data_IF_439521621492
#
_entry.id   IF_439521621492
#
_cell.length_a   1.000
_cell.length_b   1.000
_cell.length_c   1.000
_cell.angle_alpha   90.00
_cell.angle_beta   90.00
_cell.angle_gamma   90.00
#
_symmetry.space_group_name_H-M   'P 1'
#
loop_
_entity.id
_entity.type
_entity.pdbx_description
1 polymer ?
#
# COMPACT_ATOMS: atom_id res chain seq x y z
N UNK A 1 17.36 31.77 -10.48
CA UNK A 1 18.98 31.78 -11.30
C UNK A 1 19.57 31.60 -10.03
N UNK A 2 20.26 30.86 -9.17
CA UNK A 2 21.21 31.01 -8.18
C UNK A 2 21.84 29.39 -7.99
N UNK A 3 22.72 29.37 -9.66
CA UNK A 3 23.26 28.37 -9.27
C UNK A 3 24.76 28.68 -8.20
N UNK A 4 24.83 28.57 -7.40
CA UNK A 4 26.04 28.49 -6.18
C UNK A 4 26.08 27.04 -5.45
N UNK A 5 27.34 26.47 -5.91
CA UNK A 5 28.17 25.36 -5.09
C UNK A 5 27.72 25.63 -3.70
N UNK A 6 27.63 25.28 -3.16
CA UNK A 6 27.53 24.95 -0.84
C UNK A 6 27.53 23.64 -0.76
N UNK A 7 28.76 23.10 -0.16
CA UNK A 7 28.78 22.27 0.44
C UNK A 7 27.97 22.41 1.72
N UNK A 8 26.61 21.71 2.18
CA UNK A 8 26.02 22.09 2.99
C UNK A 8 25.80 20.82 3.74
N UNK A 9 26.31 20.49 5.09
CA UNK A 9 26.50 19.22 6.04
C UNK A 9 24.70 19.24 6.72
N UNK A 10 24.03 20.34 6.78
CA UNK A 10 22.84 19.93 7.62
C UNK A 10 21.83 21.43 7.05
N UNK A 11 20.77 21.60 6.73
CA UNK A 11 19.66 22.49 6.81
C UNK A 11 18.16 22.44 6.88
N UNK A 12 18.26 23.10 8.48
CA UNK A 12 16.91 23.37 8.75
C UNK A 12 15.64 24.57 7.80
N UNK A 13 15.27 24.13 6.24
CA UNK A 13 14.37 24.94 6.23
C UNK A 13 13.09 25.76 7.45
N UNK A 14 13.43 26.85 7.73
CA UNK A 14 12.21 26.91 8.52
C UNK A 14 11.44 28.41 7.50
N UNK A 15 11.78 28.90 6.72
CA UNK A 15 11.42 30.17 5.99
C UNK A 15 11.43 30.18 4.42
N UNK A 16 12.21 29.30 3.54
CA UNK A 16 12.30 28.92 2.16
C UNK A 16 11.21 27.93 1.33
N UNK A 17 10.98 28.62 0.59
CA UNK A 17 9.39 27.52 0.34
C UNK A 17 9.48 27.51 -0.97
N UNK A 18 10.99 26.93 -1.74
CA UNK A 18 11.40 26.49 -3.04
C UNK A 18 12.49 24.96 -3.46
N UNK A 19 12.29 24.35 -3.42
CA UNK A 19 13.08 23.15 -3.53
C UNK A 19 13.37 23.62 -5.15
N UNK A 20 15.29 23.49 -5.47
CA UNK A 20 15.32 23.08 -6.76
C UNK A 20 16.83 22.62 -6.85
N UNK A 21 16.41 21.49 -7.74
CA UNK A 21 17.97 20.65 -8.23
C UNK A 21 19.12 20.98 -7.18
N UNK A 22 19.60 19.81 -6.84
CA UNK A 22 21.17 20.06 -5.91
C UNK A 22 21.33 19.15 -6.97
N UNK A 23 23.02 19.82 -7.39
CA UNK A 23 23.69 18.84 -8.40
C UNK A 23 24.87 18.11 -7.60
N UNK A 24 25.26 18.38 -6.58
CA UNK A 24 26.56 17.96 -5.47
C UNK A 24 26.07 18.29 -4.17
N UNK A 25 25.48 17.34 -3.45
CA UNK A 25 25.16 17.24 -2.44
C UNK A 25 25.84 16.03 -1.34
N UNK A 26 26.87 15.75 -0.92
CA UNK A 26 27.28 15.44 0.36
C UNK A 26 26.57 14.84 1.61
N UNK A 27 25.65 13.81 1.68
CA UNK A 27 25.18 13.75 3.33
C UNK A 27 24.18 14.55 3.36
N UNK A 28 22.86 14.92 2.55
CA UNK A 28 21.87 15.84 3.39
C UNK A 28 21.01 15.25 3.74
N UNK A 29 20.34 16.21 4.85
CA UNK A 29 19.23 15.70 5.62
C UNK A 29 18.58 16.85 5.70
N UNK A 30 16.81 16.37 5.48
CA UNK A 30 15.69 17.29 4.86
C UNK A 30 14.78 17.18 6.10
N UNK A 31 14.28 17.84 6.68
CA UNK A 31 12.93 18.61 7.38
C UNK A 31 12.41 19.45 7.05
N UNK A 32 10.81 19.09 6.61
CA UNK A 32 10.05 20.26 6.71
C UNK A 32 8.56 19.75 7.81
N UNK A 33 8.73 21.36 8.72
CA UNK A 33 7.15 21.48 9.24
C UNK A 33 6.44 21.96 8.63
N UNK A 34 6.28 22.37 7.84
CA UNK A 34 4.91 22.97 7.01
C UNK A 34 5.27 21.97 5.88
N UNK A 35 3.66 22.00 5.32
CA UNK A 35 3.35 20.93 4.45
C UNK A 35 3.71 21.47 2.86
N UNK A 36 4.36 20.38 1.95
CA UNK A 36 5.33 20.83 0.88
C UNK A 36 4.35 20.72 -0.36
N UNK A 37 3.92 21.73 -1.04
CA UNK A 37 3.08 21.13 -2.24
C UNK A 37 3.51 21.90 -3.45
N UNK A 38 2.65 21.48 -4.93
CA UNK A 38 3.48 21.74 -6.55
C UNK A 38 4.24 23.56 -6.09
N UNK A 39 3.83 24.78 -5.65
CA UNK A 39 4.05 25.52 -6.08
C UNK A 39 5.44 26.12 -5.20
N UNK A 40 6.32 24.91 -4.61
CA UNK A 40 7.06 24.70 -3.71
C UNK A 40 8.06 23.97 -4.78
N UNK A 41 7.95 23.05 -5.36
CA UNK A 41 8.49 22.29 -5.91
C UNK A 41 8.66 22.08 -7.71
N UNK A 42 9.42 23.02 -8.34
CA UNK A 42 10.07 23.06 -9.68
C UNK A 42 10.81 22.07 -10.47
N UNK A 43 11.13 21.34 -9.63
CA UNK A 43 11.98 19.83 -10.44
C UNK A 43 11.73 18.84 -9.63
N UNK A 44 12.06 17.47 -9.78
CA UNK A 44 12.25 16.30 -8.77
C UNK A 44 14.01 17.18 -8.08
N UNK A 45 14.06 16.10 -6.89
CA UNK A 45 15.44 15.79 -6.40
C UNK A 45 16.67 14.81 -7.16
N UNK A 46 16.62 15.39 -8.82
CA UNK A 46 17.52 14.37 -8.97
C UNK A 46 18.74 13.71 -8.35
N UNK A 47 19.42 12.75 -8.86
CA UNK A 47 20.48 11.70 -8.21
C UNK A 47 21.10 11.52 -9.02
N UNK A 48 22.30 11.67 -9.50
CA UNK A 48 23.36 11.82 -10.80
C UNK A 48 24.18 10.94 -10.29
N UNK A 49 25.30 10.28 -10.82
CA UNK A 49 26.22 8.75 -11.38
C UNK A 49 27.47 9.66 -11.13
N UNK A 50 27.38 11.16 -11.63
CA UNK A 50 28.90 11.64 -11.37
C UNK A 50 30.22 11.93 -10.45
N UNK A 51 29.86 11.94 -9.31
CA UNK A 51 30.55 11.99 -8.13
C UNK A 51 30.68 11.32 -7.69
N UNK A 52 32.47 10.59 -7.07
CA UNK A 52 32.60 9.56 -6.16
C UNK A 52 32.46 9.89 -4.58
N UNK A 53 31.24 10.61 -4.61
CA UNK A 53 31.69 11.43 -3.31
C UNK A 53 30.22 10.96 -2.33
N UNK A 54 30.01 9.64 -1.63
CA UNK A 54 29.24 9.15 -0.78
C UNK A 54 28.09 10.72 -0.64
N UNK A 55 26.80 10.36 -0.99
CA UNK A 55 25.85 10.60 -0.65
C UNK A 55 24.52 10.12 -0.03
N UNK A 56 24.76 10.89 1.27
CA UNK A 56 23.45 9.87 2.53
C UNK A 56 22.10 10.83 2.14
N UNK A 57 21.07 10.72 0.96
CA UNK A 57 19.69 11.38 1.31
C UNK A 57 18.97 11.25 2.60
N UNK A 58 18.59 12.04 3.62
CA UNK A 58 17.89 11.43 4.72
C UNK A 58 17.06 12.68 4.22
N UNK A 59 15.65 12.04 4.23
CA UNK A 59 14.18 12.54 4.28
C UNK A 59 13.56 12.71 5.99
N UNK A 60 12.92 13.21 6.68
CA UNK A 60 12.10 12.77 8.26
C UNK A 60 11.77 14.30 8.46
N UNK A 61 10.50 13.53 9.09
CA UNK A 61 9.29 14.04 9.29
C UNK A 61 8.63 15.31 8.94
N UNK A 62 8.68 15.02 7.60
CA UNK A 62 8.02 15.58 6.47
C UNK A 62 6.41 15.46 5.94
N UNK A 63 5.86 16.54 5.51
CA UNK A 63 4.71 16.07 4.85
C UNK A 63 4.41 16.90 3.29
N UNK A 64 4.32 16.32 2.24
CA UNK A 64 4.42 16.25 0.95
C UNK A 64 2.83 16.30 0.52
N UNK A 65 2.41 17.47 -0.26
CA UNK A 65 0.71 17.22 -0.87
C UNK A 65 0.71 17.47 -2.18
N UNK A 66 -0.22 16.74 -2.86
CA UNK A 66 -0.66 17.07 -4.81
C UNK A 66 0.76 17.49 -4.98
N UNK A 67 1.79 16.59 -4.72
CA UNK A 67 3.28 16.62 -5.75
C UNK A 67 3.03 16.03 -7.27
N UNK A 68 3.05 16.67 -8.10
CA UNK A 68 2.38 15.88 -9.52
C UNK A 68 3.22 15.52 -10.37
N UNK A 69 4.38 15.16 -10.06
CA UNK A 69 5.93 14.72 -10.27
C UNK A 69 6.56 13.86 -9.28
N UNK A 70 7.39 12.96 -9.61
CA UNK A 70 8.64 12.55 -8.55
C UNK A 70 9.15 13.49 -7.69
N UNK A 71 9.46 13.30 -6.54
CA UNK A 71 9.75 14.11 -5.75
C UNK A 71 11.84 13.96 -5.71
N UNK A 72 12.01 12.26 -5.37
CA UNK A 72 13.41 11.76 -5.51
C UNK A 72 12.88 10.76 -7.21
N UNK A 73 14.09 11.33 -8.30
CA UNK A 73 13.71 10.80 -9.48
C UNK A 73 15.30 10.78 -9.75
N UNK A 74 15.81 9.07 -10.18
CA UNK A 74 17.36 8.97 -10.86
C UNK A 74 17.74 7.71 -10.52
N UNK A 75 19.16 8.12 -10.38
CA UNK A 75 20.04 6.71 -9.58
C UNK A 75 20.80 7.53 -8.57
N UNK A 76 20.46 6.90 -7.70
CA UNK A 76 21.03 7.29 -5.95
C UNK A 76 21.84 6.23 -5.39
N UNK A 77 22.37 6.89 -4.82
CA UNK A 77 23.18 5.86 -3.45
C UNK A 77 22.36 6.01 -2.81
N UNK A 78 22.71 5.35 -1.55
CA UNK A 78 21.88 5.35 -0.22
C UNK A 78 20.76 6.13 0.34
N UNK A 79 19.49 6.13 0.47
CA UNK A 79 18.47 6.68 0.87
C UNK A 79 17.63 6.09 2.12
N UNK A 80 17.25 7.50 2.84
CA UNK A 80 16.38 6.72 4.09
C UNK A 80 15.70 8.01 4.10
N UNK A 81 14.20 7.37 4.29
CA UNK A 81 13.06 8.37 4.33
C UNK A 81 12.13 7.81 5.42
N UNK A 82 11.61 8.62 6.38
CA UNK A 82 11.29 8.53 7.51
C UNK A 82 10.22 9.04 8.01
N UNK A 83 8.54 9.00 8.75
CA UNK A 83 8.09 9.44 9.40
C UNK A 83 7.69 10.38 8.43
N UNK A 84 7.54 10.56 7.05
CA UNK A 84 6.90 10.65 6.10
C UNK A 84 6.00 10.80 5.61
N UNK A 85 5.17 11.54 5.10
CA UNK A 85 4.04 11.33 4.90
C UNK A 85 3.35 12.04 3.11
N UNK A 86 3.47 11.30 2.26
CA UNK A 86 2.93 11.51 0.67
C UNK A 86 1.29 11.58 0.62
N UNK A 87 0.95 12.64 -0.29
CA UNK A 87 -0.42 12.70 -0.38
C UNK A 87 -0.99 13.40 -1.81
N UNK A 88 -1.51 12.51 -2.17
CA UNK A 88 -1.82 12.96 -3.96
C UNK A 88 -0.93 12.90 -4.93
N UNK A 89 0.10 12.73 -4.26
CA UNK A 89 1.77 12.62 -4.73
C UNK A 89 1.40 11.76 -6.57
N UNK A 90 2.46 11.65 -7.00
CA UNK A 90 2.61 11.24 -8.12
C UNK A 90 3.58 10.29 -8.67
N UNK A 91 4.03 8.75 -8.19
CA UNK A 91 5.10 8.28 -7.86
C UNK A 91 6.05 8.49 -6.83
N UNK A 92 5.77 9.50 -5.75
CA UNK A 92 7.20 10.21 -4.98
C UNK A 92 8.33 9.42 -5.17
N UNK A 93 8.81 8.24 -5.41
CA UNK A 93 10.22 8.00 -5.15
C UNK A 93 10.28 6.72 -6.74
N UNK A 94 10.79 7.46 -7.40
CA UNK A 94 11.11 6.75 -8.92
C UNK A 94 12.84 6.62 -8.74
N UNK A 95 13.21 5.40 -8.58
CA UNK A 95 14.73 4.77 -8.81
C UNK A 95 14.87 4.14 -9.89
N UNK A 96 15.84 4.74 -11.02
CA UNK A 96 15.86 3.78 -11.72
C UNK A 96 17.19 3.41 -12.32
N UNK A 97 18.26 2.08 -11.83
CA UNK A 97 19.35 2.01 -11.39
C UNK A 97 19.85 0.45 -12.53
N UNK A 98 18.78 0.31 -13.49
CA UNK A 98 19.02 -1.09 -14.68
C UNK A 98 20.34 -0.39 -15.51
N UNK A 99 21.08 -0.68 -15.51
CA UNK A 99 21.89 -0.96 -16.26
C UNK A 99 21.58 -2.02 -17.40
N UNK A 100 21.67 -1.66 -18.81
CA UNK A 100 20.83 -2.43 -19.52
C UNK A 100 21.75 -3.94 -20.28
N UNK A 101 22.88 -3.86 -19.50
CA UNK A 101 24.07 -5.02 -19.87
C UNK A 101 23.68 -6.36 -18.94
N UNK A 102 22.78 -6.37 -17.71
CA UNK A 102 23.29 -7.80 -17.13
C UNK A 102 21.53 -7.68 -16.71
N UNK A 103 21.40 -9.67 -17.17
CA UNK A 103 20.26 -10.16 -16.73
C UNK A 103 20.30 -10.53 -15.28
N UNK A 104 19.03 -10.13 -14.46
CA UNK A 104 18.85 -10.35 -13.11
C UNK A 104 18.40 -12.09 -12.64
N UNK A 105 19.62 -12.80 -13.37
CA UNK A 105 19.23 -14.25 -12.94
C UNK A 105 20.20 -14.81 -12.14
N UNK A 106 21.18 -14.21 -11.50
CA UNK A 106 21.15 -14.53 -9.99
C UNK A 106 22.33 -13.39 -9.22
N UNK A 107 21.81 -14.02 -7.95
CA UNK A 107 21.92 -13.02 -6.40
C UNK A 107 23.33 -12.43 -6.29
N UNK A 108 24.35 -12.51 -7.46
CA UNK A 108 25.42 -11.62 -7.15
C UNK A 108 25.63 -10.67 -8.10
N UNK A 109 24.77 -10.15 -9.40
CA UNK A 109 24.65 -8.53 -9.87
C UNK A 109 23.85 -7.66 -9.31
N UNK A 110 23.35 -7.64 -8.05
CA UNK A 110 22.39 -6.59 -7.28
C UNK A 110 23.15 -5.75 -6.83
N UNK A 111 23.08 -4.26 -7.01
CA UNK A 111 23.39 -3.34 -6.87
C UNK A 111 23.97 -2.87 -4.96
N UNK A 112 24.40 -3.00 -4.48
CA UNK A 112 25.04 -2.29 -3.17
C UNK A 112 23.75 -1.45 -2.58
N UNK A 113 22.89 -0.32 -3.75
CA UNK A 113 22.35 0.81 -3.29
C UNK A 113 21.17 0.35 -2.21
N UNK A 114 21.26 1.01 -1.40
CA UNK A 114 20.16 1.00 -0.23
C UNK A 114 18.79 1.81 -0.09
N UNK A 115 17.94 1.56 -0.46
CA UNK A 115 16.37 2.40 0.04
C UNK A 115 15.85 1.90 1.27
N UNK A 116 15.85 3.07 2.31
CA UNK A 116 15.59 2.52 3.63
C UNK A 116 14.28 3.85 3.65
N UNK A 117 12.57 2.88 3.94
CA UNK A 117 11.58 3.84 3.94
C UNK A 117 10.85 3.23 5.17
N UNK A 118 10.80 3.99 6.29
CA UNK A 118 10.42 3.44 7.60
C UNK A 118 9.27 4.52 8.04
N UNK A 119 8.39 3.84 8.43
CA UNK A 119 7.24 4.84 9.08
C UNK A 119 6.41 6.04 8.29
N UNK A 120 6.93 5.37 7.17
CA UNK A 120 6.05 6.40 5.54
C UNK A 120 4.67 6.20 5.84
N UNK A 121 3.48 7.13 5.15
CA UNK A 121 2.31 7.27 4.85
C UNK A 121 2.20 7.69 3.28
N UNK A 122 1.49 6.40 2.45
CA UNK A 122 1.40 7.27 0.97
C UNK A 122 0.09 6.77 0.61
N UNK A 123 -0.47 7.91 0.58
CA UNK A 123 -2.08 8.26 0.57
C UNK A 123 -2.46 8.94 -1.01
N UNK A 124 -3.49 7.96 -1.65
CA UNK A 124 -4.17 8.49 -2.61
C UNK A 124 -2.88 9.07 -3.69
N UNK A 125 -1.78 8.30 -3.76
CA UNK A 125 -0.91 8.63 -5.03
C UNK A 125 -1.51 8.43 -6.31
N UNK A 126 -1.43 9.31 -7.38
CA UNK A 126 -2.32 8.51 -8.61
C UNK A 126 -1.05 8.57 -9.64
N UNK A 127 -1.09 7.43 -10.21
CA UNK A 127 0.43 7.57 -11.66
C UNK A 127 -0.22 6.66 -12.40
N UNK A 128 -1.54 6.74 -12.86
CA UNK A 128 -2.45 5.29 -13.94
C UNK A 128 -1.16 5.29 -15.30
N UNK A 129 -0.07 6.05 -15.44
CA UNK A 129 0.41 6.06 -16.63
C UNK A 129 1.89 5.37 -16.27
N UNK A 130 2.09 5.26 -14.90
CA UNK A 130 3.19 4.75 -14.36
C UNK A 130 3.36 3.48 -14.13
N UNK A 131 4.51 3.00 -13.82
CA UNK A 131 4.41 1.53 -12.84
C UNK A 131 5.20 2.55 -11.56
N UNK A 132 4.10 1.95 -10.31
CA UNK A 132 4.62 2.10 -8.95
C UNK A 132 3.56 3.53 -8.52
N UNK A 133 2.63 3.47 -8.20
CA UNK A 133 1.82 4.87 -7.73
C UNK A 133 2.50 5.72 -6.64
N UNK A 134 3.43 5.22 -5.85
CA UNK A 134 4.34 5.20 -4.77
C UNK A 134 5.66 5.26 -5.02
N UNK A 135 6.09 4.10 -5.20
CA UNK A 135 7.45 3.46 -5.44
C UNK A 135 8.09 3.30 -6.74
N UNK A 136 8.58 3.48 -7.36
CA UNK A 136 9.38 2.89 -8.60
C UNK A 136 10.87 2.44 -8.05
N UNK A 137 11.25 1.22 -8.01
CA UNK A 137 12.23 0.79 -7.95
C UNK A 137 13.31 -0.29 -7.93
N UNK A 138 13.97 0.17 -9.47
CA UNK A 138 14.84 -0.58 -9.76
C UNK A 138 16.45 -0.77 -9.67
N UNK A 139 16.72 -2.08 -9.43
CA UNK A 139 18.16 -2.84 -9.13
C UNK A 139 18.98 -1.89 -8.01
N UNK A 140 18.13 -1.88 -7.29
CA UNK A 140 18.13 -1.83 -5.62
C UNK A 140 18.17 -2.83 -4.42
N UNK A 141 18.95 -2.43 -3.10
CA UNK A 141 18.13 -2.93 -2.44
C UNK A 141 17.57 -2.37 -1.98
N UNK A 142 16.16 -2.41 -1.11
CA UNK A 142 14.89 -1.69 -0.69
C UNK A 142 14.86 -2.62 0.94
N UNK A 143 14.21 -1.64 1.46
CA UNK A 143 13.86 -2.05 3.07
C UNK A 143 12.87 -1.17 3.56
N UNK A 144 11.83 -1.69 3.14
CA UNK A 144 10.25 -0.93 3.40
C UNK A 144 9.33 -1.37 4.82
N UNK A 145 9.55 -0.72 6.25
CA UNK A 145 9.27 -1.55 7.19
C UNK A 145 8.08 -0.34 8.04
N UNK A 146 7.38 -0.78 8.75
CA UNK A 146 6.26 -0.23 8.65
C UNK A 146 5.75 0.88 8.17
N UNK A 147 5.54 0.90 6.89
CA UNK A 147 4.95 1.91 6.23
C UNK A 147 3.69 1.52 5.92
N UNK A 148 2.81 2.45 5.45
CA UNK A 148 1.61 2.76 5.16
C UNK A 148 0.95 3.07 3.79
N UNK A 149 0.35 2.35 3.16
CA UNK A 149 0.04 2.55 1.45
C UNK A 149 -1.59 2.11 1.36
N UNK A 150 -2.02 3.45 1.08
CA UNK A 150 -3.38 3.47 1.29
C UNK A 150 -4.10 4.46 -0.33
N UNK A 151 -5.24 3.97 -0.60
CA UNK A 151 -5.73 4.48 -2.10
C UNK A 151 -4.63 4.44 -3.58
N UNK A 152 -3.33 3.77 -3.40
CA UNK A 152 -2.57 4.26 -4.55
C UNK A 152 -2.69 3.80 -5.48
N UNK A 153 -2.97 4.01 -7.00
CA UNK A 153 -3.41 3.82 -8.01
C UNK A 153 -2.03 3.87 -9.07
N UNK A 154 -1.81 2.89 -9.65
CA UNK A 154 -0.77 2.65 -10.99
C UNK A 154 -1.34 1.66 -12.29
N UNK A 155 -0.15 1.99 -13.23
CA UNK A 155 -0.61 0.96 -14.65
C UNK A 155 -0.54 -0.30 -13.85
N UNK A 156 0.56 -0.84 -13.34
CA UNK A 156 0.86 -1.66 -12.90
C UNK A 156 1.26 -1.38 -11.28
N UNK A 157 1.22 -2.76 -10.35
CA UNK A 157 2.20 -2.45 -8.91
C UNK A 157 1.31 -1.06 -8.22
N UNK A 158 0.03 -0.75 -7.97
CA UNK A 158 -0.60 0.26 -7.48
C UNK A 158 -0.27 0.73 -6.86
N UNK A 159 0.35 0.02 -5.14
CA UNK A 159 1.16 1.33 -4.87
C UNK A 159 2.89 0.76 -4.61
N UNK A 160 3.35 -0.30 -5.33
CA UNK A 160 5.36 0.22 -5.54
C UNK A 160 4.95 -1.14 -6.89
N UNK A 161 6.09 -1.10 -7.57
CA UNK A 161 6.90 -1.54 -8.42
C UNK A 161 8.52 -2.02 -7.93
N UNK A 162 8.83 -3.15 -7.86
CA UNK A 162 10.06 -3.60 -8.24
C UNK A 162 10.37 -4.32 -9.48
N UNK A 163 11.87 -3.81 -9.60
CA UNK A 163 12.29 -4.73 -10.94
C UNK A 163 13.68 -4.89 -10.24
N UNK A 164 14.46 -6.60 -10.05
CA UNK A 164 15.79 -6.55 -9.91
C UNK A 164 15.93 -6.19 -8.43
N UNK A 165 17.18 -6.67 -8.24
CA UNK A 165 17.94 -6.21 -6.98
C UNK A 165 17.18 -7.35 -5.76
N UNK A 166 17.17 -6.76 -4.38
CA UNK A 166 16.33 -7.70 -3.25
C UNK A 166 15.53 -6.14 -2.23
N UNK A 167 14.36 -6.80 -2.22
CA UNK A 167 13.39 -6.52 -1.31
C UNK A 167 13.16 -6.77 -0.03
N UNK A 168 13.20 -6.42 0.82
CA UNK A 168 12.61 -6.66 2.51
C UNK A 168 11.32 -5.94 2.62
N UNK A 169 10.48 -6.07 2.59
CA UNK A 169 9.09 -5.45 3.37
C UNK A 169 8.63 -6.03 4.67
N UNK A 170 8.25 -5.45 5.64
CA UNK A 170 7.66 -5.43 7.12
C UNK A 170 7.22 -4.72 7.74
N UNK A 171 6.21 -5.60 8.54
CA UNK A 171 5.30 -4.19 9.62
C UNK A 171 4.41 -3.60 8.53
N UNK A 172 4.62 -4.17 7.16
CA UNK A 172 3.54 -2.35 6.47
C UNK A 172 2.31 -3.12 6.02
N UNK A 173 1.62 -2.01 5.57
CA UNK A 173 0.14 -2.36 5.43
C UNK A 173 -0.26 -1.66 3.62
N UNK A 174 -1.00 -2.49 3.28
CA UNK A 174 -1.44 -2.08 1.61
C UNK A 174 -3.38 -2.22 1.69
N UNK A 175 -3.71 -1.03 1.36
CA UNK A 175 -4.93 -1.30 1.80
C UNK A 175 -5.67 -0.23 0.40
N UNK A 176 -6.47 -1.37 -0.14
CA UNK A 176 -7.61 -0.14 -1.56
C UNK A 176 -6.92 0.45 -2.21
N UNK A 177 -5.61 -0.60 -2.79
CA UNK A 177 -4.54 0.30 -3.59
C UNK A 177 -4.92 -0.57 -4.87
N UNK A 178 -4.75 0.29 -6.68
CA UNK A 178 -5.40 -0.24 -7.63
C UNK A 178 -4.69 -0.38 -8.42
N UNK A 179 -4.69 -1.32 -9.15
CA UNK A 179 -3.85 -1.09 -10.97
C UNK A 179 -4.35 -1.28 -12.13
N UNK A 180 -4.27 -0.84 -13.47
CA UNK A 180 -5.07 -0.36 -14.66
C UNK A 180 -4.70 -2.10 -14.83
N UNK A 181 -3.33 -2.84 -14.62
CA UNK A 181 -3.10 -4.38 -15.38
C UNK A 181 -3.37 -5.31 -14.38
N UNK A 182 -1.74 -5.60 -13.16
CA UNK A 182 -1.34 -6.13 -12.82
C UNK A 182 -0.77 -5.82 -11.33
N UNK A 183 -1.28 -6.39 -10.71
CA UNK A 183 -0.68 -6.25 -9.16
C UNK A 183 -1.26 -5.02 -8.01
N UNK A 184 -3.12 -5.37 -7.82
CA UNK A 184 -3.35 -3.82 -7.28
C UNK A 184 -2.39 -3.20 -6.08
N UNK A 185 -1.41 -4.20 -5.11
CA UNK A 185 -0.43 -3.32 -4.70
C UNK A 185 0.71 -3.63 -4.89
N UNK A 186 1.42 -5.03 -5.18
CA UNK A 186 2.80 -4.79 -5.16
C UNK A 186 3.00 -5.58 -6.63
N UNK A 187 3.78 -5.12 -7.43
CA UNK A 187 4.20 -5.91 -8.75
C UNK A 187 5.94 -5.92 -8.34
N UNK A 188 6.64 -7.42 -8.46
CA UNK A 188 7.72 -7.60 -8.10
C UNK A 188 8.14 -8.23 -9.56
N UNK A 189 9.41 -8.44 -10.20
CA UNK A 189 10.01 -9.29 -11.41
C UNK A 189 11.09 -9.36 -11.18
N UNK A 190 12.10 -10.15 -11.01
CA UNK A 190 14.16 -11.09 -11.12
C UNK A 190 14.18 -10.06 -9.80
N UNK A 191 13.34 -10.37 -8.80
CA UNK A 191 13.82 -9.77 -7.23
C UNK A 191 14.25 -11.40 -6.29
N UNK A 192 15.02 -10.53 -4.91
CA UNK A 192 14.71 -11.44 -4.32
C UNK A 192 14.05 -10.91 -3.30
N UNK A 193 13.13 -11.39 -2.70
CA UNK A 193 11.91 -10.61 -2.06
C UNK A 193 11.49 -11.61 -0.43
N UNK A 194 11.61 -10.69 0.60
CA UNK A 194 11.08 -10.85 1.93
C UNK A 194 10.10 -10.09 2.46
N UNK A 195 8.93 -10.90 2.54
CA UNK A 195 7.65 -10.15 2.78
C UNK A 195 6.95 -10.51 4.16
N UNK A 196 6.98 -9.93 5.37
CA UNK A 196 6.73 -10.33 6.60
C UNK A 196 6.12 -9.77 7.25
N UNK A 197 4.96 -10.31 8.35
CA UNK A 197 3.86 -10.14 8.96
C UNK A 197 3.41 -8.40 8.51
N UNK A 198 3.17 -8.44 7.34
CA UNK A 198 2.19 -7.37 6.89
C UNK A 198 0.59 -7.69 5.77
N UNK A 199 0.21 -6.50 5.55
CA UNK A 199 -1.29 -6.41 5.19
C UNK A 199 -1.64 -6.66 4.15
N UNK A 200 -2.27 -6.87 3.32
CA UNK A 200 -2.79 -6.78 2.06
C UNK A 200 -4.50 -6.55 1.88
N UNK A 201 -5.10 -5.79 1.97
CA UNK A 201 -6.41 -5.78 1.88
C UNK A 201 -7.34 -4.45 1.05
N UNK A 202 -8.31 -5.34 0.35
CA UNK A 202 -9.17 -4.79 -0.60
C UNK A 202 -8.50 -4.01 -1.89
N UNK A 203 -7.13 -4.57 -2.38
CA UNK A 203 -6.19 -3.87 -3.06
C UNK A 203 -6.98 -4.97 -4.69
N UNK A 204 -7.33 -4.11 -5.46
CA UNK A 204 -7.70 -4.67 -7.14
C UNK A 204 -6.60 -4.43 -8.10
N UNK A 205 -6.88 -5.50 -9.24
CA UNK A 205 -5.92 -5.08 -10.14
C UNK A 205 -7.12 -5.40 -11.81
N UNK A 206 -6.92 -4.93 -12.82
CA UNK A 206 -8.02 -5.26 -13.33
C UNK A 206 -7.60 -6.44 -14.41
N UNK A 207 -6.51 -7.36 -14.21
CA UNK A 207 -5.65 -7.98 -14.89
C UNK A 207 -5.72 -9.42 -13.94
N UNK A 208 -4.09 -9.20 -13.44
CA UNK A 208 -3.93 -10.44 -12.21
C UNK A 208 -3.63 -9.61 -11.25
N UNK A 209 -3.85 -11.09 -10.10
CA UNK A 209 -2.67 -10.80 -8.98
C UNK A 209 -3.55 -9.73 -8.30
N UNK A 210 -4.75 -9.64 -7.42
CA UNK A 210 -5.47 -8.32 -7.15
C UNK A 210 -4.78 -8.08 -5.91
N UNK A 211 -3.93 -8.58 -5.03
CA UNK A 211 -3.07 -7.81 -4.03
C UNK A 211 -1.35 -7.73 -4.43
N UNK A 212 -0.58 -8.90 -4.98
CA UNK A 212 0.33 -9.13 -5.26
C UNK A 212 0.84 -10.24 -6.79
N UNK A 213 1.40 -9.59 -7.65
CA UNK A 213 2.02 -10.60 -8.72
C UNK A 213 3.65 -10.08 -8.65
N UNK A 214 3.90 -11.70 -8.53
CA UNK A 214 5.96 -11.76 -8.38
C UNK A 214 6.05 -12.49 -10.13
N UNK A 215 6.66 -11.90 -10.54
CA UNK A 215 7.16 -12.93 -11.71
C UNK A 215 8.83 -13.03 -11.47
N UNK A 216 9.67 -14.21 -11.76
CA UNK A 216 11.37 -14.62 -11.65
C UNK A 216 11.55 -14.51 -10.51
N UNK A 217 10.97 -14.78 -8.88
CA UNK A 217 11.52 -14.29 -7.86
C UNK A 217 11.98 -15.25 -6.89
N UNK A 218 12.78 -15.17 -6.41
CA UNK A 218 13.15 -16.04 -5.07
C UNK A 218 12.52 -15.51 -3.79
N UNK A 219 11.86 -16.11 -3.22
CA UNK A 219 10.92 -15.90 -1.66
C UNK A 219 11.75 -16.40 -0.52
N UNK A 220 13.18 -15.40 -0.37
CA UNK A 220 13.98 -16.08 0.94
C UNK A 220 12.93 -16.07 1.84
N UNK A 221 12.27 -15.43 2.65
CA UNK A 221 11.19 -15.31 3.70
C UNK A 221 9.99 -14.90 3.32
N UNK A 222 9.02 -15.55 3.21
CA UNK A 222 7.11 -14.68 3.00
C UNK A 222 6.50 -15.39 3.98
N UNK A 223 6.20 -14.80 4.79
CA UNK A 223 6.01 -15.33 6.27
C UNK A 223 4.56 -14.69 7.33
N UNK A 224 3.84 -14.96 7.72
CA UNK A 224 2.87 -14.24 8.43
C UNK A 224 2.10 -12.89 7.74
N UNK A 225 2.03 -12.75 6.58
CA UNK A 225 0.95 -11.81 5.68
C UNK A 225 0.05 -11.88 5.82
N UNK A 226 -1.14 -11.17 5.56
CA UNK A 226 -2.83 -11.63 5.45
C UNK A 226 -2.66 -10.96 4.20
N UNK A 227 -3.54 -11.40 3.35
CA UNK A 227 -4.34 -11.22 2.47
C UNK A 227 -6.19 -11.28 2.17
N UNK A 228 -6.58 -10.23 2.65
CA UNK A 228 -7.92 -9.77 2.76
C UNK A 228 -8.46 -9.24 1.58
N UNK A 229 -9.64 -10.10 0.63
CA UNK A 229 -10.35 -9.42 -0.19
C UNK A 229 -9.91 -8.59 -0.86
N UNK A 230 -8.91 -9.02 -1.78
CA UNK A 230 -7.97 -8.73 -2.86
C UNK A 230 -9.07 -9.36 -4.13
N UNK A 231 -8.93 -8.50 -5.11
CA UNK A 231 -9.98 -8.55 -6.32
C UNK A 231 -9.09 -8.74 -7.30
N UNK A 232 -9.05 -9.23 -8.62
CA UNK A 232 -8.68 -9.72 -10.25
C UNK A 232 -9.87 -9.36 -10.71
N UNK A 233 -10.16 -9.13 -11.91
CA UNK A 233 -10.62 -8.89 -13.47
C UNK A 233 -10.66 -10.10 -14.05
N UNK A 234 -9.18 -10.88 -14.25
CA UNK A 234 -9.13 -11.55 -14.73
C UNK A 234 -8.50 -12.82 -13.70
N UNK A 235 -6.93 -13.09 -13.17
CA UNK A 235 -6.98 -14.06 -12.89
C UNK A 235 -6.64 -13.63 -11.00
N UNK A 236 -6.28 -14.50 -10.25
CA UNK A 236 -5.40 -14.79 -9.17
C UNK A 236 -5.73 -13.49 -7.90
N UNK A 237 -7.03 -14.04 -7.03
CA UNK A 237 -7.51 -12.07 -6.41
C UNK A 237 -6.24 -11.44 -5.42
N UNK A 238 -5.61 -13.34 -4.70
CA UNK A 238 -4.56 -13.12 -3.59
C UNK A 238 -2.88 -12.36 -4.18
N UNK A 239 -2.10 -13.31 -4.38
CA UNK A 239 -1.17 -13.27 -4.71
C UNK A 239 -0.52 -13.98 -6.07
N UNK A 240 -0.59 -13.83 -6.89
CA UNK A 240 0.26 -14.67 -8.04
C UNK A 240 2.11 -14.76 -8.01
N UNK A 241 2.57 -15.72 -8.08
CA UNK A 241 3.84 -16.30 -8.41
C UNK A 241 4.03 -16.95 -9.65
N UNK A 242 4.52 -16.51 -10.69
CA UNK A 242 5.38 -16.98 -11.94
C UNK A 242 7.02 -16.82 -12.00
N UNK A 243 7.22 -18.18 -12.31
CA UNK A 243 8.57 -18.72 -11.85
C UNK A 243 8.87 -18.29 -10.72
N UNK A 244 8.64 -18.60 -9.75
CA UNK A 244 9.24 -17.74 -8.60
C UNK A 244 9.51 -19.76 -7.77
N UNK A 245 10.42 -19.31 -6.78
CA UNK A 245 10.87 -20.78 -5.84
C UNK A 245 10.93 -19.56 -4.77
N UNK A 246 11.08 -20.95 -3.34
CA UNK A 246 11.21 -20.14 -1.77
C UNK A 246 10.10 -21.07 -1.35
N UNK A 247 10.00 -19.99 -0.01
CA UNK A 247 8.51 -20.60 0.67
C UNK A 247 7.68 -19.46 1.68
N UNK A 248 6.56 -19.82 1.15
CA UNK A 248 5.15 -19.09 2.14
C UNK A 248 4.77 -19.56 3.13
N UNK A 249 4.77 -19.05 4.20
CA UNK A 249 4.76 -19.65 5.70
C UNK A 249 3.44 -19.21 6.42
N UNK A 250 2.84 -19.70 7.14
CA UNK A 250 1.71 -19.13 8.20
C UNK A 250 1.07 -18.02 7.49
N UNK A 251 0.70 -17.53 6.60
CA UNK A 251 0.03 -16.61 5.94
C UNK A 251 -1.66 -17.31 5.90
N UNK A 252 -2.10 -16.15 5.29
CA UNK A 252 -3.43 -15.74 5.43
C UNK A 252 -4.30 -15.39 4.46
N UNK A 253 -4.86 -16.36 3.76
CA UNK A 253 -6.09 -15.57 2.50
C UNK A 253 -7.52 -15.58 2.94
N UNK A 254 -8.40 -14.73 3.00
CA UNK A 254 -10.00 -14.55 3.27
C UNK A 254 -10.73 -13.50 1.89
N UNK A 255 -11.19 -14.11 1.73
CA UNK A 255 -12.46 -13.25 0.77
C UNK A 255 -11.83 -12.70 -0.38
N UNK A 256 -10.83 -13.45 -1.16
CA UNK A 256 -10.43 -12.73 -2.13
C UNK A 256 -11.11 -13.30 -3.08
N UNK A 257 -11.02 -12.52 -4.20
CA UNK A 257 -12.06 -13.01 -5.35
C UNK A 257 -11.24 -12.35 -6.76
N UNK A 258 -11.21 -13.55 -7.94
CA UNK A 258 -11.07 -13.33 -9.29
C UNK A 258 -11.90 -13.65 -10.17
N UNK A 259 -11.63 -12.99 -11.57
CA UNK A 259 -12.93 -13.72 -12.34
C UNK A 259 -12.48 -15.25 -13.24
N UNK A 260 -12.09 -14.89 -13.16
CA UNK A 260 -11.41 -17.36 -13.30
C UNK A 260 -11.60 -17.52 -11.66
N UNK A 261 -12.41 -18.11 -11.67
CA UNK A 261 -12.62 -19.34 -10.59
C UNK A 261 -10.90 -20.73 -9.95
N UNK A 262 -9.91 -19.75 -10.73
CA UNK A 262 -8.67 -20.51 -10.23
C UNK A 262 -8.32 -19.95 -9.86
N UNK A 263 -7.18 -20.43 -8.59
CA UNK A 263 -5.63 -20.05 -7.93
C UNK A 263 -6.58 -18.71 -7.51
N UNK A 264 -7.50 -18.20 -6.65
CA UNK A 264 -8.54 -16.69 -6.21
C UNK A 264 -7.41 -16.49 -4.94
N UNK A 265 -6.97 -17.28 -3.83
CA UNK A 265 -5.98 -17.08 -3.08
C UNK A 265 -4.29 -17.05 -3.13
N UNK A 266 -4.42 -18.05 -4.00
CA UNK A 266 -2.94 -18.23 -4.65
C UNK A 266 -2.65 -19.01 -5.85
N UNK A 267 -1.71 -18.40 -6.49
CA UNK A 267 -1.49 -19.13 -7.83
C UNK A 267 -0.01 -19.29 -7.80
N UNK A 268 0.52 -20.79 -8.23
CA UNK A 268 1.99 -20.85 -8.31
C UNK A 268 2.36 -21.78 -9.53
N UNK A 269 3.32 -20.67 -10.38
CA UNK A 269 3.14 -21.23 -11.83
C UNK A 269 4.28 -21.22 -11.94
N UNK A 270 4.66 -22.19 -13.03
CA UNK A 270 5.85 -22.36 -13.86
C UNK A 270 7.40 -22.49 -12.76
N UNK A 271 7.32 -23.06 -12.00
CA UNK A 271 8.37 -22.65 -10.32
C UNK A 271 9.85 -23.24 -11.52
N UNK A 272 10.74 -22.43 -11.08
CA UNK A 272 12.23 -22.52 -11.40
C UNK A 272 12.85 -23.68 -10.54
N UNK A 273 12.45 -23.90 -9.26
CA UNK A 273 13.10 -24.42 -8.23
C UNK A 273 11.85 -24.62 -7.08
N UNK A 274 12.13 -25.41 -6.10
CA UNK A 274 11.58 -25.75 -5.31
C UNK A 274 10.58 -24.94 -4.77
N UNK A 275 9.67 -24.57 -4.28
CA UNK A 275 8.04 -23.67 -4.20
C UNK A 275 7.53 -24.57 -2.73
N UNK A 276 7.95 -24.06 -1.71
CA UNK A 276 6.98 -24.67 -0.60
C UNK A 276 5.77 -24.02 0.19
N UNK A 277 4.87 -24.53 0.51
CA UNK A 277 3.71 -23.73 1.27
C UNK A 277 3.41 -24.82 2.55
N UNK A 278 3.77 -24.18 3.58
CA UNK A 278 3.68 -24.29 5.24
C UNK A 278 2.74 -23.74 6.07
N UNK A 279 1.87 -24.26 7.00
CA UNK A 279 0.83 -23.49 7.81
C UNK A 279 0.33 -22.63 7.33
N UNK A 280 -0.01 -22.46 6.06
CA UNK A 280 -0.63 -21.36 5.43
C UNK A 280 -2.10 -22.00 5.72
N UNK A 281 -3.39 -20.29 5.86
CA UNK A 281 -4.53 -20.49 6.37
C UNK A 281 -5.14 -20.05 4.98
N UNK A 282 -6.23 -20.80 4.60
CA UNK A 282 -7.38 -20.47 3.40
C UNK A 282 -8.67 -19.98 3.95
N UNK A 283 -8.95 -18.88 3.58
CA UNK A 283 -10.61 -18.80 3.87
C UNK A 283 -11.68 -17.97 2.95
N UNK A 284 -11.13 -18.52 1.30
CA UNK A 284 -11.83 -18.04 -0.08
C UNK A 284 -13.42 -19.03 0.65
N UNK A 285 -14.00 -17.94 -0.38
CA UNK A 285 -15.22 -18.76 -0.22
C UNK A 285 -15.67 -19.48 -1.51
N UNK A 286 -15.04 -19.05 -2.54
CA UNK A 286 -14.92 -19.49 -4.11
C UNK A 286 -13.83 -21.00 -4.41
N UNK A 287 -14.81 -21.67 -4.89
CA UNK A 287 -13.18 -23.14 -5.26
C UNK A 287 -12.32 -22.57 -5.45
N UNK A 288 -11.31 -23.87 -5.57
CA UNK A 288 -9.76 -23.60 -6.29
C UNK A 288 -9.16 -22.43 -5.73
N UNK A 289 -8.87 -22.38 -4.58
CA UNK A 289 -8.34 -21.29 -3.69
C UNK A 289 -7.11 -21.50 -3.55
N UNK A 290 -6.09 -22.60 -4.58
CA UNK A 290 -4.55 -22.69 -5.00
C UNK A 290 -4.59 -23.73 -6.31
N UNK A 291 -3.97 -22.22 -7.33
CA UNK A 291 -3.30 -23.61 -8.66
C UNK A 291 -1.91 -23.07 -8.71
N UNK A 292 -2.05 -24.57 -8.69
CA UNK A 292 -0.33 -25.13 -9.13
C UNK A 292 -0.40 -25.92 -10.53
N UNK A 293 0.50 -24.77 -11.10
CA UNK A 293 1.04 -25.34 -12.47
C UNK A 293 2.69 -25.80 -12.53
N UNK A 294 2.87 -26.56 -13.50
CA UNK A 294 4.44 -27.08 -13.57
C UNK A 294 5.50 -26.68 -12.99
N UNK A 295 5.65 -27.43 -12.40
CA UNK A 295 6.36 -27.18 -10.88
C UNK A 295 7.73 -28.44 -10.58
N UNK A 296 8.85 -27.57 -10.34
CA UNK A 296 9.53 -28.28 -9.58
C UNK A 296 9.11 -28.81 -8.26
N UNK A 297 10.13 -30.14 -7.61
CA UNK A 297 9.81 -30.83 -6.39
C UNK A 297 9.20 -29.55 -5.75
N UNK A 298 8.02 -30.00 -5.20
CA UNK A 298 7.20 -28.14 -3.93
C UNK A 298 6.70 -29.26 -3.09
N UNK A 299 6.83 -28.63 -2.11
CA UNK A 299 6.34 -29.13 -0.63
C UNK A 299 5.37 -28.41 0.00
N UNK A 300 3.89 -28.98 0.07
CA UNK A 300 2.74 -28.63 0.75
C UNK A 300 1.89 -28.88 1.42
N UNK A 301 2.35 -28.38 3.20
CA UNK A 301 2.56 -29.35 4.36
C UNK A 301 1.54 -28.41 5.41
N UNK A 302 0.85 -28.76 6.53
CA UNK A 302 0.21 -28.25 7.72
C UNK A 302 -1.09 -27.36 6.90
N UNK A 303 -1.35 -26.76 5.28
CA UNK A 303 -2.08 -26.08 5.22
C UNK A 303 -3.36 -26.31 5.43
N UNK A 304 -4.57 -25.23 5.94
CA UNK A 304 -6.02 -25.15 6.11
C UNK A 304 -6.68 -24.68 5.25
N UNK A 305 -7.19 -25.48 5.02
CA UNK A 305 -8.22 -24.51 3.80
C UNK A 305 -10.05 -24.67 4.13
N UNK A 306 -10.60 -23.60 4.32
CA UNK A 306 -12.45 -23.81 4.75
C UNK A 306 -12.45 -23.19 2.92
N UNK A 307 -13.41 -23.71 1.93
CA UNK A 307 -14.17 -23.28 1.16
C UNK A 307 -15.63 -23.56 0.80
N UNK A 308 -16.36 -23.40 -0.32
CA UNK A 308 -17.22 -24.19 -0.38
C UNK A 308 -17.31 -25.36 -1.05
N UNK A 309 -18.04 -26.20 -1.36
CA UNK A 309 -18.32 -27.58 -1.43
C UNK A 309 -17.73 -27.98 -2.08
N UNK A 310 -16.47 -27.53 -3.25
CA UNK A 310 -15.82 -28.33 -4.32
C UNK A 310 -14.30 -28.57 -3.44
N UNK A 311 -13.21 -28.85 -4.66
CA UNK A 311 -12.13 -28.46 -4.26
C UNK A 311 -10.83 -27.36 -3.77
N UNK A 312 -9.78 -27.55 -2.89
CA UNK A 312 -8.96 -26.85 -2.32
C UNK A 312 -7.88 -26.34 -3.17
N UNK A 313 -7.98 -27.01 -3.98
CA UNK A 313 -6.46 -27.10 -5.29
C UNK A 313 -6.88 -27.26 -6.68
N UNK A 314 -6.54 -26.38 -7.57
CA UNK A 314 -6.61 -27.13 -9.00
C UNK A 314 -5.31 -26.82 -9.66
N UNK A 315 -5.05 -28.34 -9.73
CA UNK A 315 -3.35 -28.70 -10.38
C UNK A 315 -3.96 -28.74 -12.23
N UNK A 316 -2.56 -28.02 -12.54
CA UNK A 316 -2.51 -28.35 -14.30
C UNK A 316 -1.28 -29.01 -14.45
N UNK A 317 -1.46 -30.24 -14.83
CA UNK A 317 0.05 -30.74 -15.34
C UNK A 317 0.37 -30.33 -16.33
N UNK A 318 0.96 -29.90 -17.11
CA UNK A 318 1.58 -29.96 -18.84
C UNK A 318 2.94 -30.01 -18.71
N UNK A 319 3.41 -30.96 -17.81
CA UNK A 319 5.13 -31.81 -17.99
C UNK A 319 5.54 -33.16 -17.45
N UNK A 320 6.14 -33.41 -17.88
CA UNK A 320 6.44 -34.95 -17.20
C UNK A 320 6.93 -35.04 -16.25
N UNK A 321 7.23 -33.81 -15.27
CA UNK A 321 8.17 -33.98 -14.56
C UNK A 321 7.16 -33.09 -13.08
N UNK A 322 5.63 -33.42 -13.16
CA UNK A 322 5.80 -32.88 -11.19
C UNK A 322 5.53 -33.59 -10.18
N UNK A 323 6.44 -32.60 -9.15
CA UNK A 323 6.74 -33.82 -8.07
C UNK A 323 6.39 -32.62 -6.89
N UNK A 324 4.77 -33.09 -6.67
CA UNK A 324 4.52 -32.32 -5.40
C UNK A 324 3.83 -33.47 -4.51
N UNK A 325 4.53 -32.81 -3.26
CA UNK A 325 4.16 -33.50 -1.71
C UNK A 325 3.39 -32.63 -1.22
N UNK A 326 1.21 -33.18 -1.10
CA UNK A 326 0.70 -32.78 -0.30
C UNK A 326 0.76 -33.80 0.77
N UNK A 327 1.34 -33.13 2.39
CA UNK A 327 0.64 -33.75 3.38
C UNK A 327 0.62 -32.78 4.12
N UNK A 328 -0.36 -33.37 5.47
CA UNK A 328 -1.33 -32.95 6.23
C UNK A 328 -2.19 -31.79 6.07
N UNK A 329 -2.42 -31.32 5.02
CA UNK A 329 -3.55 -30.52 4.42
C UNK A 329 -4.40 -30.64 4.84
N UNK A 330 -5.37 -29.91 5.36
CA UNK A 330 -6.92 -30.13 6.01
C UNK A 330 -7.68 -29.35 5.44
N UNK A 331 -8.79 -29.96 4.52
CA UNK A 331 -9.92 -29.46 3.88
C UNK A 331 -10.97 -29.49 4.89
N UNK A 332 -12.18 -28.61 5.03
CA UNK A 332 -13.00 -28.22 5.81
C UNK A 332 -13.22 -28.69 7.10
N UNK A 333 -12.56 -27.94 7.76
CA UNK A 333 -12.07 -28.07 9.33
C UNK A 333 -12.95 -26.85 9.64
N UNK A 334 -14.08 -27.37 10.54
CA UNK A 334 -15.12 -26.66 11.32
C UNK A 334 -14.52 -25.44 12.43
N UNK A 335 -13.23 -25.71 12.91
CA UNK A 335 -12.69 -24.93 13.56
C UNK A 335 -11.33 -24.24 13.54
N UNK A 336 -11.46 -23.91 12.29
CA UNK A 336 -9.92 -23.18 11.96
C UNK A 336 -10.09 -21.64 12.62
N UNK A 337 -9.10 -21.35 13.25
CA UNK A 337 -9.00 -19.64 14.02
C UNK A 337 -9.50 -18.24 13.23
N UNK A 338 -10.35 -17.73 13.91
CA UNK A 338 -11.55 -16.40 13.03
C UNK A 338 -10.15 -16.07 12.78
N UNK A 339 -10.07 -15.41 11.07
CA UNK A 339 -9.22 -14.18 10.61
C UNK A 339 -8.67 -13.59 11.73
N UNK A 340 -7.28 -13.05 11.98
CA UNK A 340 -7.48 -11.92 12.62
C UNK A 340 -8.21 -10.64 12.66
N UNK A 341 -8.70 -10.23 13.18
CA UNK A 341 -9.26 -8.91 13.23
C UNK A 341 -8.23 -7.73 12.64
N UNK A 342 -8.74 -7.44 11.31
CA UNK A 342 -7.92 -6.24 10.86
C UNK A 342 -7.51 -5.37 12.02
N UNK A 343 -6.71 -4.75 11.87
CA UNK A 343 -5.99 -4.04 12.94
C UNK A 343 -6.58 -2.62 13.38
N UNK A 344 -7.39 -2.38 14.71
CA UNK A 344 -8.48 -1.03 14.85
C UNK A 344 -7.97 0.17 14.04
N UNK A 345 -6.77 0.34 14.02
CA UNK A 345 -6.32 1.75 12.94
C UNK A 345 -6.57 1.37 11.67
N UNK A 346 -6.80 0.04 10.91
CA UNK A 346 -7.43 -0.36 9.65
C UNK A 346 -8.59 -0.30 9.41
N UNK A 347 -9.38 -0.49 10.37
CA UNK A 347 -10.67 -0.48 9.98
C UNK A 347 -11.51 1.09 10.23
N UNK A 348 -10.40 1.96 11.61
CA UNK A 348 -11.40 3.13 11.30
C UNK A 348 -10.89 4.42 10.18
N UNK A 349 -9.36 3.96 9.33
CA UNK A 349 -9.30 3.82 8.00
C UNK A 349 -10.34 3.46 6.83
N UNK A 350 -10.46 2.50 7.18
CA UNK A 350 -11.28 1.51 5.76
C UNK A 350 -13.04 2.58 5.73
N UNK A 351 -13.09 3.27 6.86
CA UNK A 351 -14.10 4.09 7.16
C UNK A 351 -13.46 5.50 7.02
N UNK A 352 -12.57 5.88 6.59
CA UNK A 352 -12.44 7.76 6.69
C UNK A 352 -13.12 7.67 5.73
N UNK A 353 -14.16 8.94 5.96
CA UNK A 353 -15.01 9.79 5.17
C UNK A 353 -14.27 10.38 4.03
N UNK A 354 -14.94 10.48 3.11
CA UNK A 354 -14.69 11.00 1.87
C UNK A 354 -14.34 12.25 1.84
N UNK A 355 -13.66 12.75 2.25
CA UNK A 355 -13.09 14.18 1.78
C UNK A 355 -13.47 14.89 0.70
N UNK A 356 -14.09 14.47 -0.16
CA UNK A 356 -14.67 15.04 -1.79
C UNK A 356 -15.66 15.25 -1.30
N UNK A 357 -16.65 15.23 0.03
CA UNK A 357 -18.19 15.79 0.42
C UNK A 357 -17.70 16.38 1.90
N UNK A 358 -17.82 18.05 2.01
CA UNK A 358 -17.63 18.02 3.40
C UNK A 358 -19.03 17.43 3.80
N UNK A 359 -18.82 17.85 5.01
CA UNK A 359 -20.30 17.19 5.92
C UNK A 359 -21.41 18.61 6.26
N UNK A 360 -20.90 19.60 5.63
CA UNK A 360 -21.75 20.30 5.23
C UNK A 360 -21.91 21.44 4.34
N UNK A 361 -22.56 21.70 3.99
CA UNK A 361 -23.52 22.51 2.61
C UNK A 361 -23.18 23.86 3.34
N UNK A 362 -22.63 24.76 3.47
CA UNK A 362 -22.68 26.03 3.76
C UNK A 362 -24.37 26.47 4.03
N UNK A 363 -25.40 26.17 2.60
CA UNK A 363 -26.75 26.60 2.51
C UNK A 363 -27.54 25.68 3.57
N UNK A 364 -27.05 24.68 3.77
CA UNK A 364 -27.80 23.67 5.00
C UNK A 364 -27.49 24.39 6.53
N UNK A 365 -26.21 24.61 6.49
CA UNK A 365 -25.94 25.73 7.82
C UNK A 365 -26.72 26.96 8.02
N UNK A 366 -27.00 27.87 6.73
CA UNK A 366 -27.30 28.88 6.77
C UNK A 366 -28.58 28.64 7.57
N UNK A 367 -29.61 27.67 6.33
CA UNK A 367 -30.76 27.17 6.89
C UNK A 367 -30.89 26.95 8.34
N UNK A 368 -30.12 25.79 8.83
CA UNK A 368 -30.29 25.86 10.44
C UNK A 368 -30.28 26.65 10.85
N UNK A 369 -29.03 28.34 11.08
CA UNK A 369 -28.88 28.93 11.31
C UNK A 369 -30.33 30.28 11.79
N UNK A 370 -31.09 30.27 10.35
CA UNK A 370 -32.35 30.54 10.17
C UNK A 370 -33.68 30.35 11.26
N UNK A 371 -33.22 28.59 10.90
CA UNK A 371 -34.96 27.96 11.46
C UNK A 371 -34.49 28.24 13.17
N UNK A 372 -33.05 28.49 13.51
CA UNK A 372 -32.62 27.93 14.92
C UNK A 372 -33.47 29.89 15.37
N UNK A 373 -32.90 30.82 14.51
CA UNK A 373 -33.06 32.27 15.05
C UNK A 373 -34.90 32.79 14.70
N UNK A 374 -35.48 31.98 13.84
CA UNK A 374 -36.96 32.07 13.60
C UNK A 374 -38.00 31.26 14.73
N UNK A 375 -37.31 30.49 15.63
CA UNK A 375 -37.44 29.51 16.55
C UNK A 375 -37.64 30.38 17.67
N UNK A 376 -36.26 31.03 17.92
CA UNK A 376 -36.09 32.06 19.03
C UNK A 376 -37.31 33.19 18.76
N UNK A 377 -37.30 33.66 17.83
CA UNK A 377 -37.93 34.75 17.68
C UNK A 377 -39.57 34.26 17.96
N UNK A 378 -40.16 33.03 17.67
CA UNK A 378 -41.54 32.58 17.97
C UNK A 378 -41.24 32.34 19.31
N UNK A 379 -40.70 32.16 20.18
CA UNK A 379 -40.25 31.96 21.70
C UNK A 379 -40.66 33.66 21.97
N UNK A 380 -39.72 34.22 21.69
CA UNK A 380 -39.14 35.03 22.97
C UNK A 380 -40.65 36.36 21.85
N UNK A 381 -41.27 36.27 21.17
CA UNK A 381 -42.56 37.47 20.91
C UNK A 381 -44.10 36.05 21.34
N UNK A 382 -43.77 35.07 21.14
CA UNK A 382 -45.09 34.28 21.22
C UNK A 382 -45.32 33.75 22.72
N UNK A 383 -44.03 33.88 23.39
CA UNK A 383 -44.81 33.07 24.74
C UNK A 383 -45.42 34.05 25.56
N UNK A 384 -44.76 35.48 25.28
CA UNK A 384 -45.21 36.19 26.39
C UNK A 384 -46.71 36.72 25.88
N UNK A 385 -47.15 36.72 24.45
CA UNK A 385 -48.57 36.43 23.68
C UNK A 385 -49.44 35.48 24.56
N UNK A 386 -49.17 34.12 24.74
CA UNK A 386 -49.74 33.54 25.48
C UNK A 386 -49.95 33.56 26.53
N UNK A 387 -49.15 33.98 27.42
CA UNK A 387 -48.99 33.92 29.11
C UNK A 387 -49.41 35.28 29.47
N UNK A 388 -49.69 36.27 28.62
CA UNK A 388 -50.73 37.58 29.33
C UNK A 388 -52.14 37.36 28.59
N UNK A 389 -52.78 36.21 28.03
CA UNK A 389 -53.93 36.08 28.12
C UNK A 389 -54.64 34.88 28.85
N UNK A 390 -53.69 34.40 30.08
CA UNK A 390 -54.32 33.35 30.96
C UNK A 390 -53.79 34.43 32.43
N UNK A 391 -54.60 35.29 32.25
CA UNK A 391 -54.47 36.02 33.52
C UNK A 391 -55.51 35.20 35.02
N UNK A 392 -55.04 34.77 35.79
CA UNK A 392 -55.48 34.02 37.00
C UNK A 392 -55.70 35.43 38.29
N UNK A 393 -56.81 35.43 38.31
CA UNK A 393 -57.86 36.16 39.06
C UNK A 393 -56.79 36.16 40.52
N UNK A 394 -56.89 37.68 40.90
CA UNK A 394 -56.16 38.17 42.31
C UNK A 394 -56.54 37.17 43.79
N UNK A 395 -56.14 36.17 44.17
CA UNK A 395 -56.58 36.22 45.68
C UNK A 395 -55.22 36.61 46.05
N UNK A 396 -54.87 38.01 47.05
CA UNK A 396 -53.85 38.38 47.92
C UNK A 396 -54.63 37.92 49.22
N UNK A 397 -54.05 37.40 49.65
CA UNK A 397 -54.48 37.45 51.81
C UNK A 397 -53.29 37.14 52.06
N UNK A 398 -52.36 37.92 52.91
CA UNK A 398 -51.77 37.82 54.30
C UNK A 398 -51.09 38.85 54.35
N UNK A 399 -51.50 40.18 55.78
CA UNK A 399 -51.06 39.82 57.09
C UNK A 399 -51.60 40.93 57.97
N UNK A 400 -52.38 40.68 58.89
CA UNK A 400 -52.92 41.68 60.28
C UNK A 400 -54.18 42.11 59.55
#
# INVERSE_FOLDING_TARGET
MLLGFFIIRSFSLNDLMRLSAFSQLSNLSLSFKNVVSLPYINSPLFLSNDFSIFSHLIIANSYFQKVSMPLIYGITHSIKIQNTKFNRCVSPIYINCINNKKKFTSREYYSDKKIELNKNDYENCNSPTLEGGCLYLSDVKSVITKCYFFQNNANIGGAIFIIGGRSVITFSNFIKNSAQKDAGAIYVRDCSLTIKDSSFASNSAQQNGGSIAAKTCNFDIFIRNIFYSGSAGDKYGGLSCDECSGLIMQCYFKGNKAGSNVGISLAIMNNIDSFNLENNNFYDTEPFQILLTSASLSYIYDNKMACSEENGFYIVNNSNKPNYVIANTRYNSDNIEKAPKVPGELMREMFVYDEAQPPFEIRKLFMLIFLLSTITVIISIGVPCLIQNSGPTGKGYTKQ
#
